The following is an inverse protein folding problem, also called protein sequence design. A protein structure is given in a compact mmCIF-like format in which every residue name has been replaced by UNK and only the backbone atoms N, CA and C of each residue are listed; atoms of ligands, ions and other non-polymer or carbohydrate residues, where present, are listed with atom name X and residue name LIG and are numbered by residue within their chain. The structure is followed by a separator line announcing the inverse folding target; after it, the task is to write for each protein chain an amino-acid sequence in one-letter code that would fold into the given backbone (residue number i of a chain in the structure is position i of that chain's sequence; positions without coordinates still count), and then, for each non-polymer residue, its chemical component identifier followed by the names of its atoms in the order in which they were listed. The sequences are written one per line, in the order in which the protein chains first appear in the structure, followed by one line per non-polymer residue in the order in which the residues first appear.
data_IF_100389455410
#
_entry.id   IF_100389455410
#
_cell.length_a   1.000
_cell.length_b   1.000
_cell.length_c   1.000
_cell.angle_alpha   90.00
_cell.angle_beta   90.00
_cell.angle_gamma   90.00
#
_symmetry.space_group_name_H-M   'P 1'
#
loop_
_entity.id
_entity.type
_entity.pdbx_description
1 polymer ?
#
# COMPACT_ATOMS: atom_id res chain seq x y z
N UNK A 1 -30.96 -5.16 11.97
CA UNK A 1 -30.95 -5.00 10.53
C UNK A 1 -30.15 -4.36 9.54
N UNK A 2 -28.82 -4.64 9.00
CA UNK A 2 -28.56 -3.95 8.30
C UNK A 2 -27.90 -4.42 7.19
N UNK A 3 -28.33 -4.64 6.33
CA UNK A 3 -28.56 -5.71 5.28
C UNK A 3 -27.98 -5.11 3.76
N UNK A 4 -27.72 -3.67 3.52
CA UNK A 4 -27.66 -3.58 2.27
C UNK A 4 -26.43 -2.20 2.16
N UNK A 5 -25.35 -2.07 2.85
CA UNK A 5 -24.23 -1.71 2.81
C UNK A 5 -23.08 -1.96 2.08
N UNK A 6 -23.10 -2.44 1.10
CA UNK A 6 -22.59 -2.96 0.04
C UNK A 6 -20.97 -2.89 -0.03
N UNK A 7 -20.40 -1.96 1.02
CA UNK A 7 -19.08 -1.87 1.31
C UNK A 7 -19.16 -3.10 2.28
N UNK A 8 -19.72 -3.55 3.27
CA UNK A 8 -19.38 -4.20 4.31
C UNK A 8 -19.29 -5.55 3.22
N UNK A 9 -19.75 -6.18 1.92
CA UNK A 9 -18.66 -7.09 1.42
C UNK A 9 -17.32 -7.60 1.48
N UNK A 10 -16.88 -6.34 1.33
CA UNK A 10 -15.70 -5.93 0.85
C UNK A 10 -14.69 -5.77 2.02
N UNK A 11 -15.14 -5.34 3.39
CA UNK A 11 -14.54 -5.39 4.78
C UNK A 11 -13.18 -6.88 4.88
N UNK A 12 -12.29 -7.33 4.57
CA UNK A 12 -11.31 -7.70 5.52
C UNK A 12 -11.13 -8.27 6.32
N UNK A 13 -11.00 -9.52 6.16
CA UNK A 13 -10.56 -10.37 7.50
C UNK A 13 -9.33 -10.36 7.84
N UNK A 14 -8.61 -9.51 8.33
CA UNK A 14 -7.15 -8.74 8.85
C UNK A 14 -6.81 -10.37 9.79
N UNK A 15 -7.28 -10.93 10.15
CA UNK A 15 -6.67 -12.39 10.75
C UNK A 15 -6.50 -13.48 9.68
N UNK A 16 -7.12 -13.70 8.87
CA UNK A 16 -6.91 -14.07 8.19
C UNK A 16 -5.91 -13.83 6.80
N UNK A 17 -6.34 -12.82 6.62
CA UNK A 17 -5.03 -11.74 5.81
C UNK A 17 -3.68 -11.99 6.21
N UNK A 18 -3.20 -11.43 7.89
CA UNK A 18 -2.11 -11.49 8.54
C UNK A 18 -1.91 -12.57 8.33
N UNK A 19 -2.56 -14.39 8.48
CA UNK A 19 -2.60 -15.78 8.59
C UNK A 19 -2.06 -15.97 7.36
N UNK A 20 -2.25 -15.25 5.96
CA UNK A 20 -1.70 -15.82 5.14
C UNK A 20 -0.82 -15.49 4.47
N UNK A 21 -0.46 -14.05 5.18
CA UNK A 21 0.97 -13.55 4.69
C UNK A 21 2.10 -14.42 6.10
N UNK A 22 1.74 -14.50 6.88
CA UNK A 22 2.78 -15.82 7.45
C UNK A 22 3.48 -16.93 6.99
N UNK A 23 2.05 -17.60 6.14
CA UNK A 23 2.34 -18.79 5.22
C UNK A 23 3.22 -18.12 4.70
N UNK A 24 3.11 -17.30 3.56
CA UNK A 24 3.72 -16.82 2.14
C UNK A 24 4.87 -16.49 2.78
N UNK A 25 5.32 -15.75 3.82
CA UNK A 25 6.66 -15.71 4.08
C UNK A 25 8.24 -15.98 3.11
N UNK A 26 7.76 -17.79 3.10
CA UNK A 26 9.09 -18.37 2.86
C UNK A 26 8.81 -18.59 1.47
N UNK A 27 7.90 -18.19 0.37
CA UNK A 27 7.88 -18.35 -0.86
C UNK A 27 7.71 -16.90 -1.80
N UNK A 28 7.04 -16.24 -0.43
CA UNK A 28 6.78 -14.59 -1.46
C UNK A 28 7.93 -13.83 -2.46
N UNK A 29 8.93 -14.26 -1.91
CA UNK A 29 9.98 -13.78 -2.85
C UNK A 29 10.25 -14.09 -4.07
N UNK A 30 10.07 -15.55 -3.98
CA UNK A 30 9.51 -16.23 -5.80
C UNK A 30 8.91 -15.78 -6.10
N UNK A 31 7.83 -15.40 -5.72
CA UNK A 31 5.89 -15.04 -7.01
C UNK A 31 6.10 -13.18 -6.33
N UNK A 32 6.80 -12.58 -5.84
CA UNK A 32 6.43 -10.87 -5.59
C UNK A 32 7.04 -10.12 -6.75
N UNK A 33 7.29 -10.37 -7.78
CA UNK A 33 8.07 -9.48 -8.93
C UNK A 33 7.30 -8.49 -9.00
N UNK A 34 5.82 -8.44 -9.38
CA UNK A 34 5.55 -7.31 -9.69
C UNK A 34 5.31 -6.37 -8.54
N UNK A 35 5.60 -7.15 -7.09
CA UNK A 35 5.45 -6.06 -5.95
C UNK A 35 7.37 -5.45 -5.75
N UNK A 36 8.19 -5.96 -6.60
CA UNK A 36 9.68 -5.64 -6.43
C UNK A 36 9.81 -4.85 -7.73
N UNK A 37 9.06 -4.49 -8.65
CA UNK A 37 8.99 -3.31 -9.79
C UNK A 37 8.50 -2.51 -9.22
N UNK A 38 7.22 -2.87 -8.58
CA UNK A 38 6.42 -1.55 -7.81
C UNK A 38 7.43 -0.60 -6.60
N UNK A 39 8.10 -1.38 -5.94
CA UNK A 39 8.67 -0.79 -4.75
C UNK A 39 9.99 -0.25 -5.10
N UNK A 40 10.91 -0.79 -6.62
CA UNK A 40 11.78 0.14 -6.98
C UNK A 40 11.33 1.38 -7.67
N UNK A 41 10.11 1.31 -8.39
CA UNK A 41 9.50 2.46 -9.06
C UNK A 41 9.19 3.88 -7.86
N UNK A 42 8.43 2.67 -6.83
CA UNK A 42 8.71 3.53 -5.51
C UNK A 42 9.85 4.15 -5.38
N UNK A 43 10.70 3.63 -4.60
CA UNK A 43 12.07 4.63 -4.10
C UNK A 43 12.26 5.29 -5.09
N UNK A 44 12.47 4.98 -6.47
CA UNK A 44 13.09 5.52 -7.73
C UNK A 44 12.78 7.24 -7.82
N UNK A 45 11.25 7.01 -7.38
CA UNK A 45 10.48 8.79 -7.19
C UNK A 45 10.75 9.40 -5.90
N UNK A 46 11.96 8.92 -4.79
CA UNK A 46 12.75 9.91 -4.16
C UNK A 46 13.51 10.92 -4.30
N UNK A 47 14.47 10.55 -5.83
CA UNK A 47 15.11 11.34 -6.71
C UNK A 47 14.73 12.24 -7.03
N UNK A 48 13.71 12.47 -6.83
CA UNK A 48 13.02 14.48 -6.67
C UNK A 48 12.88 14.94 -6.09
N UNK A 49 12.91 13.97 -3.91
CA UNK A 49 12.68 14.73 -3.15
C UNK A 49 13.87 14.46 -2.61
N UNK A 50 14.02 16.45 -2.09
CA UNK A 50 15.43 16.88 -1.03
C UNK A 50 15.28 16.10 0.08
N UNK A 51 15.58 15.26 0.80
CA UNK A 51 15.27 14.75 2.24
C UNK A 51 16.18 14.38 2.53
N UNK A 52 16.83 14.43 3.33
CA UNK A 52 17.81 14.23 4.69
C UNK A 52 17.02 13.23 6.06
N UNK A 53 16.36 12.10 5.98
CA UNK A 53 15.33 11.87 6.95
C UNK A 53 16.89 10.89 7.80
N UNK A 54 15.86 11.22 9.54
CA UNK A 54 17.23 10.85 10.19
C UNK A 54 16.40 9.48 10.33
N UNK A 55 15.25 9.17 10.72
CA UNK A 55 14.57 7.95 10.97
C UNK A 55 13.29 8.03 9.91
N UNK A 56 13.68 6.89 9.54
CA UNK A 56 12.44 6.30 8.66
C UNK A 56 11.47 5.09 8.90
N UNK A 57 10.63 5.06 8.72
CA UNK A 57 9.36 3.91 8.61
C UNK A 57 9.30 3.09 7.19
N UNK A 58 9.48 1.96 7.15
CA UNK A 58 9.02 1.13 6.12
C UNK A 58 7.85 0.44 6.93
N UNK A 59 6.59 0.94 6.28
CA UNK A 59 5.10 0.72 6.90
C UNK A 59 4.66 -0.62 5.79
N UNK A 60 4.54 -1.70 6.28
CA UNK A 60 4.37 -3.19 5.66
C UNK A 60 5.37 -3.44 4.69
N UNK A 61 6.71 -3.53 5.32
CA UNK A 61 7.68 -4.11 4.91
C UNK A 61 8.05 -5.12 4.46
N UNK A 62 7.08 -6.45 4.81
CA UNK A 62 7.27 -7.53 3.78
C UNK A 62 8.61 -8.28 4.42
N UNK A 63 9.04 -8.76 3.24
CA UNK A 63 10.63 -9.39 3.38
C UNK A 63 11.26 -8.64 3.49
N UNK A 64 11.27 -7.27 3.27
CA UNK A 64 12.60 -6.13 3.43
C UNK A 64 13.41 -5.22 1.93
N UNK A 65 12.32 -5.93 0.94
CA UNK A 65 12.39 -5.36 -0.36
C UNK A 65 12.90 -3.56 -0.21
N UNK A 66 11.95 -3.42 -0.27
CA UNK A 66 12.09 -1.41 -0.03
C UNK A 66 12.94 -0.82 1.08
N UNK A 67 13.11 -1.40 1.99
CA UNK A 67 13.60 -1.20 2.98
C UNK A 67 15.28 -1.57 2.70
N UNK A 68 15.89 -2.28 2.41
CA UNK A 68 17.05 -2.62 1.62
C UNK A 68 17.05 -0.98 0.76
N UNK A 69 16.58 -0.85 -0.15
CA UNK A 69 17.06 0.26 -1.25
C UNK A 69 17.05 1.66 -0.36
N UNK A 70 16.32 1.35 0.72
CA UNK A 70 16.02 2.75 1.83
C UNK A 70 17.53 2.91 2.34
N UNK A 71 17.83 1.90 3.41
CA UNK A 71 19.21 1.76 3.59
C UNK A 71 20.78 2.04 2.91
N UNK A 72 20.51 1.20 1.83
CA UNK A 72 21.39 1.87 0.85
C UNK A 72 21.28 3.72 0.30
N UNK A 73 20.75 3.83 0.24
CA UNK A 73 19.97 5.22 -0.23
C UNK A 73 20.02 6.01 1.16
N UNK A 74 20.10 5.99 2.54
CA UNK A 74 20.27 6.36 3.83
C UNK A 74 20.81 5.75 4.75
N UNK A 75 22.42 5.84 4.33
CA UNK A 75 23.59 4.46 5.52
C UNK A 75 23.50 5.09 6.89
N UNK A 76 23.07 6.38 7.10
CA UNK A 76 23.01 6.70 8.38
C UNK A 76 21.82 7.06 9.14
N UNK A 77 20.41 6.60 8.30
CA UNK A 77 19.42 6.94 9.06
C UNK A 77 18.90 5.74 9.99
N UNK A 78 18.46 5.28 10.80
CA UNK A 78 17.76 4.65 11.40
C UNK A 78 16.33 4.24 10.68
N UNK A 79 16.08 3.11 10.37
CA UNK A 79 14.94 2.56 9.83
C UNK A 79 14.38 1.78 10.59
N UNK A 80 13.47 2.00 10.80
CA UNK A 80 11.86 0.78 11.09
C UNK A 80 11.46 0.28 9.97
N UNK A 81 11.25 -1.18 10.56
CA UNK A 81 10.45 -2.34 9.55
C UNK A 81 9.44 -2.63 10.26
N UNK A 82 8.14 -1.99 9.44
CA UNK A 82 6.82 -2.44 10.71
C UNK A 82 6.31 -3.57 9.32
N UNK A 83 5.47 -4.65 9.99
CA UNK A 83 4.05 -5.45 9.39
C UNK A 83 3.74 -6.14 10.45
N UNK A 84 2.35 -6.10 9.94
CA UNK A 84 1.46 -6.71 10.39
C UNK A 84 1.64 -8.48 10.73
N UNK A 85 2.53 -9.21 9.49
CA UNK A 85 2.81 -10.62 10.07
C UNK A 85 4.44 -10.49 9.73
N UNK A 86 4.56 -11.47 11.07
CA UNK A 86 6.15 -11.63 12.00
C UNK A 86 6.46 -12.23 11.39
N UNK A 87 6.04 -13.35 10.52
CA UNK A 87 7.23 -14.12 9.72
C UNK A 87 7.80 -13.57 8.65
N UNK A 88 7.24 -12.37 8.16
CA UNK A 88 7.72 -11.34 7.14
C UNK A 88 8.75 -10.40 7.80
N UNK A 89 8.61 -10.08 8.61
CA UNK A 89 10.01 -9.34 9.64
C UNK A 89 11.04 -10.85 10.15
N UNK A 90 10.62 -11.55 10.30
CA UNK A 90 11.82 -12.68 10.07
C UNK A 90 12.50 -13.15 9.25
N UNK A 91 11.71 -13.20 8.22
CA UNK A 91 12.62 -13.35 6.55
C UNK A 91 13.23 -11.94 6.18
N UNK A 92 12.78 -11.11 6.71
CA UNK A 92 13.38 -9.50 6.26
C UNK A 92 15.05 -10.24 7.20
N UNK A 93 14.79 -9.85 8.40
CA UNK A 93 15.73 -9.86 9.71
C UNK A 93 16.75 -11.26 9.58
N UNK A 94 16.47 -12.13 8.90
CA UNK A 94 17.38 -13.40 8.56
C UNK A 94 17.95 -13.15 7.21
N UNK A 95 18.23 -12.16 6.52
CA UNK A 95 18.61 -12.15 5.54
C UNK A 95 20.24 -10.90 5.12
N UNK A 96 19.90 -10.28 6.66
CA UNK A 96 20.96 -9.30 6.89
C UNK A 96 22.02 -10.16 7.45
N UNK A 97 23.38 -9.41 6.62
CA UNK A 97 24.28 -9.88 7.64
C UNK A 97 24.27 -10.22 8.79
N UNK A 98 25.15 -11.11 9.53
CA UNK A 98 24.95 -11.20 11.47
C UNK A 98 25.68 -9.75 11.58
N UNK A 99 26.77 -8.77 11.36
CA UNK A 99 27.42 -7.68 11.19
C UNK A 99 26.14 -6.71 11.30
N UNK A 100 25.69 -6.31 10.38
CA UNK A 100 24.32 -5.24 10.25
C UNK A 100 22.66 -5.99 11.48
N UNK A 101 22.86 -7.13 11.67
CA UNK A 101 21.78 -7.65 12.57
C UNK A 101 22.48 -6.93 14.37
N UNK A 102 23.44 -7.08 14.48
CA UNK A 102 24.00 -6.82 15.73
C UNK A 102 24.47 -4.97 15.31
N UNK A 103 25.21 -4.62 14.73
CA UNK A 103 25.29 -3.07 15.18
C UNK A 103 24.40 -2.27 13.73
N UNK A 104 23.81 -2.39 12.91
CA UNK A 104 22.90 -1.48 11.96
C UNK A 104 21.42 -0.85 13.02
N UNK A 105 21.44 0.05 11.97
CA UNK A 105 20.37 0.85 12.73
C UNK A 105 18.87 0.51 12.17
N UNK A 106 18.88 -0.72 11.77
CA UNK A 106 17.46 -1.40 11.56
C UNK A 106 17.22 -1.57 12.55
N UNK A 107 15.68 -1.77 12.58
CA UNK A 107 14.75 -2.22 13.52
C UNK A 107 13.53 -2.96 12.93
N UNK A 108 13.00 -3.98 13.56
CA UNK A 108 11.90 -4.46 13.07
C UNK A 108 10.20 -4.54 14.48
N UNK A 109 9.41 -4.08 13.89
CA UNK A 109 8.31 -4.45 14.99
C UNK A 109 7.04 -4.70 14.15
N UNK A 110 6.36 -5.75 15.03
CA UNK A 110 5.21 -6.58 14.61
C UNK A 110 4.27 -5.36 14.86
N UNK A 111 2.96 -4.78 13.74
CA UNK A 111 2.33 -3.75 13.83
C UNK A 111 0.84 -3.75 13.28
N UNK A 112 0.03 -2.63 13.16
CA UNK A 112 -0.97 -2.67 12.43
C UNK A 112 -0.44 -1.39 12.12
N UNK A 113 -0.82 -1.13 11.00
CA UNK A 113 -0.79 0.19 10.17
C UNK A 113 -1.84 1.33 10.08
N UNK A 114 -3.17 0.59 10.61
CA UNK A 114 -4.53 1.60 11.22
C UNK A 114 -3.86 1.70 12.98
N UNK A 115 -3.19 0.77 13.89
CA UNK A 115 -2.99 1.14 14.82
C UNK A 115 -1.16 1.35 14.98
N UNK A 116 -0.47 2.18 14.73
CA UNK A 116 0.99 2.24 14.67
C UNK A 116 1.35 2.27 16.52
N UNK A 117 2.39 1.32 16.74
CA UNK A 117 2.87 1.13 18.02
C UNK A 117 4.15 2.28 17.68
N UNK A 118 3.93 3.21 17.73
CA UNK A 118 5.15 3.98 16.97
C UNK A 118 4.68 5.37 18.19
N UNK A 119 5.51 6.14 18.70
CA UNK A 119 5.42 7.64 19.08
C UNK A 119 4.59 8.97 18.43
N UNK A 120 4.20 9.58 18.17
CA UNK A 120 3.58 10.77 18.04
C UNK A 120 5.25 11.31 17.45
N UNK A 121 5.17 12.11 15.96
CA UNK A 121 6.29 12.98 15.60
C UNK A 121 7.69 12.07 15.35
N UNK A 122 7.77 11.14 15.65
CA UNK A 122 9.21 10.29 15.48
C UNK A 122 9.89 9.59 13.93
N UNK A 123 9.26 10.12 13.09
CA UNK A 123 9.03 9.44 11.54
C UNK A 123 9.63 10.83 11.00
N UNK A 124 10.94 11.11 9.98
CA UNK A 124 10.73 11.65 9.37
C UNK A 124 10.39 11.74 7.92
N UNK A 125 10.17 10.42 7.60
CA UNK A 125 9.91 9.52 6.35
C UNK A 125 8.86 8.46 6.64
N UNK A 126 8.20 7.97 6.13
CA UNK A 126 7.05 7.25 6.18
C UNK A 126 6.94 6.29 4.43
N UNK A 127 7.65 5.21 4.38
CA UNK A 127 7.18 4.75 2.97
C UNK A 127 6.27 3.12 3.11
N UNK A 128 5.47 3.32 2.32
CA UNK A 128 4.47 2.17 2.44
C UNK A 128 4.33 1.51 1.27
N UNK A 129 4.88 0.50 0.42
CA UNK A 129 4.39 -0.18 -0.77
C UNK A 129 3.41 -1.58 -0.80
N UNK A 130 2.64 -1.47 -1.37
CA UNK A 130 1.55 -1.89 -1.99
C UNK A 130 1.09 -2.67 -0.05
N UNK A 131 0.70 -1.80 0.47
CA UNK A 131 0.32 -2.25 1.91
C UNK A 131 -1.44 -1.71 1.71
N UNK A 132 -1.84 -0.34 1.65
CA UNK A 132 -2.90 0.69 2.06
C UNK A 132 -4.13 -0.48 1.47
N UNK A 133 -4.39 -1.32 0.62
CA UNK A 133 -5.28 -1.98 0.24
C UNK A 133 -5.84 -3.23 0.90
N UNK A 134 -4.80 -3.11 2.33
CA UNK A 134 -5.09 -4.05 3.29
C UNK A 134 -5.63 -3.56 4.46
N UNK A 135 -6.04 -2.28 4.31
CA UNK A 135 -6.62 -1.56 5.44
C UNK A 135 -8.34 -1.94 4.91
N UNK A 136 -9.08 -1.84 6.52
CA UNK A 136 -10.14 -1.69 6.35
C UNK A 136 -10.82 0.20 6.45
N UNK A 137 -10.33 0.77 6.70
CA UNK A 137 -9.78 2.13 7.27
C UNK A 137 -8.94 3.12 6.87
N UNK A 138 -8.97 3.12 6.15
CA UNK A 138 -7.98 3.98 5.03
C UNK A 138 -7.65 5.44 5.69
N UNK A 139 -9.17 6.21 6.09
CA UNK A 139 -8.80 7.17 6.97
C UNK A 139 -7.78 7.13 8.53
N UNK A 140 -7.90 6.14 8.66
CA UNK A 140 -7.43 5.58 10.37
C UNK A 140 -5.95 5.27 9.78
N UNK A 141 -5.72 4.43 9.28
CA UNK A 141 -4.48 4.21 8.83
C UNK A 141 -3.55 5.68 8.34
N UNK A 142 -4.50 6.48 7.50
CA UNK A 142 -3.77 7.92 7.10
C UNK A 142 -3.37 9.06 8.20
N UNK A 143 -4.48 8.88 9.33
CA UNK A 143 -4.37 9.68 10.41
C UNK A 143 -3.24 9.14 11.41
N UNK A 144 -2.89 7.72 11.62
CA UNK A 144 -2.12 6.88 12.26
C UNK A 144 -0.56 7.39 11.82
N UNK A 145 -0.45 7.22 9.75
CA UNK A 145 1.06 7.71 9.64
C UNK A 145 1.13 9.60 10.01
N UNK A 146 0.42 10.01 9.84
CA UNK A 146 0.30 11.74 9.89
C UNK A 146 0.90 11.66 11.50
N UNK A 147 0.22 10.95 12.64
CA UNK A 147 0.46 11.29 13.75
C UNK A 147 2.12 10.80 14.06
N UNK A 148 2.69 9.81 13.49
CA UNK A 148 4.05 9.42 13.67
C UNK A 148 4.96 10.23 12.67
N UNK A 149 4.60 10.97 11.81
CA UNK A 149 5.36 11.78 11.30
C UNK A 149 5.78 12.55 11.98
N UNK A 150 6.88 13.33 11.83
CA UNK A 150 7.23 14.68 12.31
C UNK A 150 6.58 15.99 11.25
N UNK A 151 6.28 17.51 11.91
CA UNK A 151 6.27 18.31 10.60
C UNK A 151 7.25 18.48 10.18
N UNK A 152 6.63 18.83 8.84
CA UNK A 152 7.58 18.18 7.80
C UNK A 152 8.14 17.51 7.14
N UNK A 153 7.33 15.85 7.56
CA UNK A 153 7.92 14.72 7.42
C UNK A 153 7.32 14.39 6.15
N UNK A 154 7.41 12.96 5.25
CA UNK A 154 7.35 13.01 3.86
C UNK A 154 6.63 11.57 4.18
N UNK A 155 5.23 11.59 3.47
CA UNK A 155 4.61 9.98 3.17
C UNK A 155 4.87 10.06 2.08
N UNK A 156 5.44 8.67 1.49
CA UNK A 156 5.22 7.80 0.33
C UNK A 156 4.60 6.73 -0.13
N UNK A 157 3.72 6.15 -0.76
CA UNK A 157 3.57 5.12 -0.63
C UNK A 157 3.02 4.57 -2.19
N UNK A 158 2.79 3.60 -2.65
CA UNK A 158 1.94 2.23 -3.20
C UNK A 158 0.78 1.93 -2.92
N UNK A 159 -0.17 2.01 -3.75
CA UNK A 159 -1.18 0.73 -3.66
C UNK A 159 -2.23 0.44 -4.84
N UNK A 160 -2.78 -0.14 -4.88
CA UNK A 160 -3.73 -0.71 -6.04
C UNK A 160 -5.40 -0.28 -6.10
N UNK A 161 -5.05 0.22 -7.62
CA UNK A 161 -6.76 0.88 -8.48
C UNK A 161 -7.95 -0.15 -8.32
N UNK A 162 -8.77 0.64 -8.39
CA UNK A 162 -10.28 -0.17 -9.37
C UNK A 162 -9.97 -1.43 -10.30
N UNK A 163 -8.92 -0.72 -11.08
CA UNK A 163 -8.94 -1.60 -12.50
C UNK A 163 -8.40 -2.78 -12.01
N UNK A 164 -7.48 -3.21 -11.13
CA UNK A 164 -6.37 -4.15 -11.00
C UNK A 164 -7.33 -5.36 -10.91
N UNK A 165 -7.19 -6.36 -11.45
CA UNK A 165 -6.94 -7.63 -11.77
C UNK A 165 -8.80 -7.56 -12.14
N UNK A 166 -8.94 -6.60 -12.98
CA UNK A 166 -10.35 -6.64 -14.11
C UNK A 166 -10.76 -7.67 -14.58
N UNK A 167 -10.30 -8.64 -15.28
CA UNK A 167 -10.12 -9.46 -16.13
C UNK A 167 -10.43 -11.04 -15.01
N UNK A 168 -10.24 -11.42 -13.83
CA UNK A 168 -10.53 -12.29 -13.35
C UNK A 168 -11.40 -11.92 -11.95
N UNK A 169 -11.92 -10.63 -11.98
CA UNK A 169 -12.86 -10.16 -11.67
C UNK A 169 -14.25 -10.55 -12.31
N UNK A 170 -14.46 -10.24 -13.78
CA UNK A 170 -15.20 -10.39 -14.95
C UNK A 170 -15.55 -11.98 -14.97
N UNK A 171 -13.88 -12.71 -15.06
CA UNK A 171 -15.01 -13.67 -15.24
C UNK A 171 -15.03 -14.93 -14.30
N UNK A 172 -14.84 -14.28 -12.81
CA UNK A 172 -15.68 -14.43 -12.24
C UNK A 172 -16.98 -14.52 -11.76
N UNK A 173 -17.59 -13.38 -12.42
CA UNK A 173 -18.87 -12.69 -12.34
C UNK A 173 -19.54 -13.56 -13.12
N UNK A 174 -19.11 -14.42 -14.75
CA UNK A 174 -19.63 -15.48 -15.05
C UNK A 174 -19.91 -16.26 -14.49
N UNK A 175 -19.07 -16.37 -13.44
CA UNK A 175 -19.13 -17.88 -12.83
C UNK A 175 -19.97 -17.97 -12.10
N UNK A 176 -20.10 -16.92 -10.97
CA UNK A 176 -20.93 -17.23 -9.52
C UNK A 176 -20.96 -15.42 -9.31
N UNK A 177 -22.19 -15.27 -8.16
CA UNK A 177 -22.02 -14.10 -7.44
C UNK A 177 -21.28 -13.14 -6.29
N UNK A 178 -20.22 -14.25 -6.58
CA UNK A 178 -19.57 -14.30 -5.06
C UNK A 178 -18.56 -12.77 -5.36
N UNK A 179 -17.65 -12.68 -4.45
CA UNK A 179 -16.94 -11.55 -4.27
C UNK A 179 -15.64 -12.59 -4.40
N UNK A 180 -14.84 -12.66 -6.13
CA UNK A 180 -13.73 -12.69 -5.53
C UNK A 180 -12.50 -12.10 -5.51
N UNK A 181 -12.65 -11.35 -6.34
CA UNK A 181 -11.29 -9.67 -5.99
C UNK A 181 -11.90 -8.67 -5.07
N UNK A 182 -10.68 -8.14 -4.22
CA UNK A 182 -11.06 -7.26 -3.13
C UNK A 182 -11.47 -6.23 -4.07
N UNK A 183 -12.29 -5.06 -3.42
CA UNK A 183 -12.61 -3.36 -4.19
C UNK A 183 -11.07 -2.98 -3.62
N UNK A 184 -10.74 -1.93 -4.40
CA UNK A 184 -9.55 -0.99 -4.72
C UNK A 184 -10.14 0.03 -4.61
N UNK A 185 -9.63 0.93 -3.90
CA UNK A 185 -10.05 2.32 -3.49
C UNK A 185 -9.12 2.94 -4.79
N UNK A 186 -10.47 4.28 -5.32
CA UNK A 186 -9.95 5.34 -7.17
C UNK A 186 -9.03 5.46 -6.22
N UNK A 187 -8.16 6.76 -6.97
CA UNK A 187 -6.91 7.35 -6.78
C UNK A 187 -7.75 8.71 -6.24
N UNK A 188 -8.76 8.84 -6.81
CA UNK A 188 -9.49 10.64 -6.25
C UNK A 188 -9.67 10.79 -5.02
N UNK A 189 -10.19 9.24 -4.73
CA UNK A 189 -10.91 9.03 -3.00
C UNK A 189 -9.84 8.82 -2.26
N UNK A 190 -8.53 8.22 -2.41
CA UNK A 190 -7.21 8.50 -1.63
C UNK A 190 -6.46 9.77 -1.84
N UNK A 191 -6.68 10.50 -2.30
CA UNK A 191 -5.90 11.66 -2.28
C UNK A 191 -7.49 12.72 -1.28
N UNK A 192 -8.47 12.74 -1.82
CA UNK A 192 -9.72 13.29 -0.62
C UNK A 192 -9.40 12.87 0.74
N UNK A 193 -8.96 11.28 0.55
CA UNK A 193 -8.59 11.10 2.15
C UNK A 193 -7.17 11.37 2.61
N UNK A 194 -6.02 11.21 2.08
CA UNK A 194 -4.91 12.73 3.11
C UNK A 194 -5.71 13.55 3.07
N UNK A 195 -6.53 14.45 2.63
CA UNK A 195 -6.69 16.21 2.52
C UNK A 195 -7.64 15.73 3.77
N UNK A 196 -8.40 15.03 3.89
CA UNK A 196 -9.53 15.12 5.19
C UNK A 196 -8.54 14.91 6.75
N UNK A 197 -7.13 13.90 6.16
CA UNK A 197 -6.82 13.36 7.11
C UNK A 197 -6.00 14.97 7.69
N UNK A 198 -5.51 15.84 6.86
CA UNK A 198 -4.37 16.80 7.38
C UNK A 198 -3.20 16.81 6.89
N UNK A 199 -3.17 15.84 5.43
CA UNK A 199 -1.93 15.89 5.27
C UNK A 199 -1.84 17.18 4.38
N UNK A 200 -0.85 18.01 3.97
CA UNK A 200 -0.23 19.08 2.62
C UNK A 200 0.44 18.34 1.43
N UNK A 201 -0.12 18.84 0.42
CA UNK A 201 0.52 18.60 -0.80
C UNK A 201 0.33 17.27 -1.53
N UNK A 202 -0.78 16.73 -1.41
CA UNK A 202 -0.79 15.29 -2.02
C UNK A 202 -0.94 15.58 -3.77
N UNK A 203 0.48 14.62 -3.72
CA UNK A 203 0.26 14.56 -5.46
C UNK A 203 0.31 12.78 -5.60
N UNK A 204 -0.73 12.80 -6.75
CA UNK A 204 -1.00 11.41 -7.01
C UNK A 204 -0.76 11.10 -8.37
N UNK A 205 -0.54 10.07 -8.54
CA UNK A 205 -0.28 9.71 -10.03
C UNK A 205 -0.75 7.77 -10.33
N UNK A 206 -1.22 7.41 -11.75
CA UNK A 206 -1.18 6.11 -11.35
C UNK A 206 -0.93 5.65 -12.86
N UNK A 207 -0.57 4.10 -13.01
CA UNK A 207 0.25 3.70 -14.24
C UNK A 207 -0.46 2.68 -14.30
N UNK A 208 -0.79 1.86 -15.37
CA UNK A 208 -1.76 0.55 -15.50
C UNK A 208 -0.15 -0.41 -15.95
N UNK A 209 0.11 -1.53 -15.22
CA UNK A 209 0.60 -3.08 -15.47
C UNK A 209 0.20 -3.95 -15.74
N UNK A 210 0.33 -4.32 -17.25
CA UNK A 210 0.01 -5.98 -17.56
C UNK A 210 0.64 -7.25 -17.46
N UNK A 211 0.36 -7.75 -16.30
CA UNK A 211 1.58 -9.03 -16.70
C UNK A 211 0.72 -9.80 -17.30
N UNK A 212 1.63 -10.76 -17.91
CA UNK A 212 0.60 -11.73 -19.06
C UNK A 212 1.29 -13.48 -18.01
N UNK A 213 0.43 -13.92 -18.60
CA UNK A 213 0.38 -15.46 -18.05
C UNK A 213 0.04 -16.78 -19.28
N UNK A 214 0.81 -17.85 -18.89
CA UNK A 214 -0.13 -19.04 -20.09
C UNK A 214 -1.36 -20.16 -19.90
N UNK A 215 -1.48 -19.73 -18.71
CA UNK A 215 -2.94 -19.99 -17.81
C UNK A 215 -3.56 -19.02 -16.70
N UNK A 216 -4.70 -19.32 -16.66
CA UNK A 216 -5.23 -18.18 -14.80
C UNK A 216 -5.35 -18.88 -13.80
N UNK A 217 -4.38 -20.52 -14.15
CA UNK A 217 -3.97 -20.94 -12.68
C UNK A 217 -2.88 -20.45 -12.16
N UNK A 218 -1.90 -20.23 -13.25
CA UNK A 218 -0.38 -19.92 -12.99
C UNK A 218 -1.02 -18.35 -12.04
N UNK A 219 -2.01 -17.51 -12.82
CA UNK A 219 -1.99 -15.87 -11.96
C UNK A 219 -2.73 -16.32 -11.00
N UNK A 220 -3.76 -17.77 -10.60
CA UNK A 220 -4.44 -18.06 -9.24
C UNK A 220 -3.10 -18.35 -8.41
N UNK A 221 -1.63 -19.05 -8.72
CA UNK A 221 -1.32 -19.66 -7.78
C UNK A 221 -0.08 -18.97 -6.98
N UNK A 222 -0.08 -17.78 -8.39
CA UNK A 222 1.19 -16.57 -8.25
C UNK A 222 0.59 -15.82 -6.72
N UNK A 223 -0.76 -15.28 -7.21
CA UNK A 223 -1.96 -14.17 -6.33
C UNK A 223 -1.86 -15.40 -4.82
N UNK A 224 -2.02 -16.91 -4.53
CA UNK A 224 -1.93 -17.36 -3.97
C UNK A 224 -0.29 -17.80 -2.71
N UNK A 225 0.78 -17.39 -3.39
CA UNK A 225 2.22 -17.80 -3.31
C UNK A 225 2.74 -16.20 -2.72
N UNK A 226 1.93 -15.03 -2.95
CA UNK A 226 2.44 -14.26 -2.16
C UNK A 226 1.49 -13.79 -1.40
N UNK A 227 0.36 -14.57 -0.24
CA UNK A 227 -0.15 -14.48 0.52
C UNK A 227 -1.79 -13.77 0.00
N UNK A 228 -1.70 -12.87 -0.95
CA UNK A 228 -2.99 -12.20 -2.07
C UNK A 228 -4.19 -13.03 -2.51
N UNK A 229 -4.94 -13.64 -1.00
CA UNK A 229 -6.03 -14.13 -1.56
C UNK A 229 -7.04 -13.56 -0.92
N UNK A 230 -8.26 -13.65 -1.25
CA UNK A 230 -9.50 -12.90 -1.06
C UNK A 230 -10.16 -13.11 0.28
N UNK A 231 -9.98 -12.51 1.04
CA UNK A 231 -10.10 -11.66 2.22
C UNK A 231 -11.34 -11.44 2.43
N UNK A 232 -11.98 -11.15 1.73
CA UNK A 232 -13.62 -9.70 2.00
C UNK A 232 -14.81 -10.95 2.64
N UNK A 233 -15.54 -10.10 3.02
CA UNK A 233 -16.84 -10.73 3.98
C UNK A 233 -17.76 -11.48 2.91
N UNK A 234 -18.12 -10.87 1.71
CA UNK A 234 -18.69 -11.63 0.44
C UNK A 234 -18.20 -12.94 -0.15
N UNK A 235 -16.93 -13.29 0.34
CA UNK A 235 -16.31 -14.28 -0.57
C UNK A 235 -17.10 -16.28 -0.31
N UNK A 236 -17.04 -16.74 -1.04
CA UNK A 236 -17.63 -17.84 -0.92
C UNK A 236 -17.12 -18.82 0.76
N UNK A 237 -17.65 -19.28 1.66
CA UNK A 237 -16.75 -19.89 2.97
C UNK A 237 -16.79 -21.79 2.52
N UNK A 238 -17.50 -22.13 0.97
CA UNK A 238 -16.82 -23.96 0.99
C UNK A 238 -15.66 -23.65 0.05
N UNK A 239 -15.68 -24.71 -0.74
CA UNK A 239 -14.65 -25.31 -1.83
C UNK A 239 -15.48 -24.74 -3.05
N UNK A 240 -14.50 -24.26 -4.04
CA UNK A 240 -15.33 -23.83 -5.26
C UNK A 240 -15.22 -25.18 -5.91
N UNK A 241 -16.66 -25.41 -6.43
CA UNK A 241 -17.17 -26.11 -7.25
C UNK A 241 -17.06 -26.45 -8.46
N UNK A 242 -16.12 -28.09 -9.18
CA UNK A 242 -15.59 -27.71 -10.57
C UNK A 242 -16.18 -27.32 -11.77
N UNK A 243 -17.37 -27.13 -11.83
CA UNK A 243 -18.15 -26.07 -12.46
C UNK A 243 -18.00 -24.37 -12.78
N UNK A 244 -17.97 -24.00 -11.52
CA UNK A 244 -17.50 -22.89 -11.49
C UNK A 244 -16.20 -22.69 -11.65
N UNK A 245 -15.33 -23.42 -11.20
CA UNK A 245 -14.13 -23.28 -11.91
C UNK A 245 -13.54 -23.47 -13.22
N UNK A 246 -14.39 -24.21 -14.17
CA UNK A 246 -14.61 -24.57 -14.97
C UNK A 246 -15.17 -23.18 -15.99
N UNK A 247 -16.25 -22.88 -15.38
CA UNK A 247 -16.71 -21.21 -15.91
C UNK A 247 -16.13 -20.00 -16.20
N UNK A 248 -14.94 -19.97 -15.12
CA UNK A 248 -14.14 -19.37 -14.95
C UNK A 248 -13.27 -19.22 -15.21
N UNK A 249 -12.98 -20.57 -15.90
CA UNK A 249 -11.22 -20.71 -16.29
C UNK A 249 -11.82 -20.39 -18.15
N UNK A 250 -13.10 -20.59 -18.92
CA UNK A 250 -13.49 -20.36 -19.94
C UNK A 250 -13.54 -19.13 -20.42
N UNK A 251 -13.97 -18.44 -19.49
CA UNK A 251 -14.55 -16.89 -19.38
C UNK A 251 -13.07 -16.42 -19.47
N UNK A 252 -12.08 -16.78 -19.14
CA UNK A 252 -11.25 -16.05 -18.95
C UNK A 252 -10.19 -16.07 -19.96
N UNK A 253 -10.42 -17.51 -20.39
CA UNK A 253 -9.36 -18.15 -21.46
C UNK A 253 -9.79 -16.94 -23.14
N UNK A 254 -10.92 -16.97 -23.28
CA UNK A 254 -11.52 -15.67 -24.30
C UNK A 254 -10.67 -14.04 -24.16
N UNK A 255 -10.26 -14.17 -22.67
CA UNK A 255 -9.16 -13.19 -23.27
C UNK A 255 -7.98 -13.11 -23.58
N UNK A 256 -7.31 -14.84 -24.23
CA UNK A 256 -6.24 -15.17 -24.96
C UNK A 256 -5.65 -13.94 -25.82
N UNK A 257 -4.72 -13.28 -25.76
CA UNK A 257 -4.07 -12.58 -27.22
C UNK A 257 -2.49 -12.95 -27.06
N UNK A 258 -2.53 -13.41 -28.05
CA UNK A 258 -0.71 -13.70 -28.69
C UNK A 258 -0.37 -14.68 -27.80
N UNK A 259 -0.98 -16.12 -27.78
CA UNK A 259 -0.83 -17.04 -27.29
C UNK A 259 -0.92 -16.88 -25.63
N UNK A 260 -0.73 -15.64 -24.66
CA UNK A 260 -0.75 -15.58 -23.18
C UNK A 260 -2.30 -14.91 -22.74
N UNK A 261 -2.26 -14.90 -21.13
CA UNK A 261 -3.80 -14.40 -20.32
C UNK A 261 -3.12 -13.15 -20.30
N UNK A 262 -4.00 -11.91 -20.40
CA UNK A 262 -3.52 -10.75 -19.55
C UNK A 262 -3.87 -11.21 -18.05
N UNK A 263 -2.99 -10.12 -17.05
CA UNK A 263 -3.74 -9.74 -15.88
C UNK A 263 -3.31 -8.40 -15.50
N UNK A 264 -4.10 -7.73 -15.24
CA UNK A 264 -4.07 -5.65 -14.87
C UNK A 264 -3.70 -5.35 -13.93
N UNK A 265 -3.07 -4.73 -13.62
CA UNK A 265 -3.06 -3.88 -12.11
C UNK A 265 -2.67 -2.15 -12.22
N UNK A 266 -3.76 -1.81 -11.84
CA UNK A 266 -3.55 -0.13 -11.48
C UNK A 266 -2.70 0.13 -10.28
N UNK A 267 -1.62 0.88 -10.65
CA UNK A 267 -0.87 1.23 -9.66
C UNK A 267 -1.09 2.55 -9.36
N UNK A 268 -1.15 3.06 -8.40
CA UNK A 268 -1.24 4.08 -7.68
C UNK A 268 -0.66 4.56 -6.42
N UNK A 269 0.22 5.98 -7.07
CA UNK A 269 1.24 6.31 -6.90
C UNK A 269 1.01 7.44 -5.51
N UNK A 270 1.58 7.84 -4.60
CA UNK A 270 1.36 8.56 -3.74
C UNK A 270 1.98 9.53 -3.12
N UNK A 271 2.54 11.22 -2.95
CA UNK A 271 2.95 11.32 -1.83
C UNK A 271 2.53 12.59 -1.14
N UNK A 272 2.74 13.05 0.03
CA UNK A 272 2.36 14.12 0.63
C UNK A 272 3.32 14.38 1.93
N UNK A 273 3.07 15.65 2.12
CA UNK A 273 3.77 16.35 3.42
C UNK A 273 2.80 16.39 4.67
N UNK A 274 3.38 16.06 5.88
CA UNK A 274 2.83 16.89 6.83
C UNK A 274 3.34 18.10 7.19
N UNK A 275 2.08 19.22 7.46
CA UNK A 275 2.44 20.30 7.53
C UNK A 275 3.41 20.85 8.77
N UNK A 276 4.78 21.85 8.38
CA UNK A 276 5.29 22.13 9.55
C UNK A 276 4.49 22.48 10.47
N UNK A 277 3.55 23.67 10.32
CA UNK A 277 2.39 24.03 11.39
C UNK A 277 1.02 23.39 10.98
N UNK A 278 0.45 22.92 12.19
CA UNK A 278 -1.23 22.86 11.77
C UNK A 278 -1.49 24.04 11.76
N UNK A 279 -1.64 24.28 10.43
CA UNK A 279 -2.10 25.87 9.69
C UNK A 279 -3.61 25.53 10.60
N UNK A 280 -3.72 26.98 10.70
CA UNK A 280 -5.31 27.43 11.23
C UNK A 280 -6.47 26.39 11.06
N UNK A 281 -7.53 25.49 12.31
CA UNK A 281 -8.19 24.78 11.76
C UNK A 281 -8.97 24.74 10.49
N UNK A 282 -9.18 24.00 9.78
CA UNK A 282 -10.05 23.88 8.75
C UNK A 282 -11.48 24.03 9.49
N UNK A 283 -11.92 24.83 10.60
CA UNK A 283 -13.67 24.51 11.06
C UNK A 283 -14.23 25.44 9.96
N UNK A 284 -15.59 25.06 9.63
CA UNK A 284 -16.44 25.55 9.07
C UNK A 284 -16.13 26.37 7.71
N UNK A 285 -14.73 26.11 6.22
CA UNK A 285 -14.76 26.41 5.27
C UNK A 285 -14.14 28.33 5.41
N UNK A 286 -13.98 28.58 6.18
CA UNK A 286 -12.87 29.32 6.52
C UNK A 286 -11.74 29.80 6.37
N UNK A 287 -11.03 30.50 6.01
CA UNK A 287 -9.85 30.37 5.62
C UNK A 287 -8.93 31.47 6.24
N UNK A 288 -7.94 31.73 7.53
CA UNK A 288 -7.88 32.93 8.29
C UNK A 288 -6.57 32.87 7.85
N UNK A 289 -5.87 33.70 7.07
CA UNK A 289 -4.53 33.95 6.61
C UNK A 289 -4.39 35.15 7.67
N UNK A 290 -3.30 35.15 8.58
CA UNK A 290 -2.93 36.37 9.51
C UNK A 290 -2.60 37.04 8.78
N UNK A 291 -2.44 38.32 8.95
CA UNK A 291 -2.02 39.75 7.94
C UNK A 291 -0.42 39.82 7.72
N UNK A 292 0.38 39.27 8.92
CA UNK A 292 1.71 38.90 8.18
C UNK A 292 2.00 38.42 7.24
N UNK A 293 1.49 37.85 6.71
CA UNK A 293 1.37 36.36 5.39
C UNK A 293 0.97 37.42 4.33
N UNK A 294 0.77 39.01 4.57
CA UNK A 294 -0.01 39.78 3.51
C UNK A 294 1.17 40.45 2.84
N UNK A 295 1.99 40.77 2.89
CA UNK A 295 3.49 41.75 2.88
C UNK A 295 3.43 41.51 1.11
N UNK A 296 2.95 42.67 0.53
CA UNK A 296 3.08 42.96 -0.89
C UNK A 296 4.93 43.27 -1.02
N UNK A 297 5.20 42.43 -2.40
CA UNK A 297 6.75 43.27 -2.32
C UNK A 297 6.61 44.30 -2.66
N UNK A 298 7.69 45.09 -1.75
CA UNK A 298 7.97 46.31 -1.83
C UNK A 298 8.79 46.80 -3.26
N UNK A 299 7.52 47.88 -3.92
CA UNK A 299 8.40 48.26 -5.40
C UNK A 299 9.30 49.15 -4.60
N UNK A 300 11.04 48.87 -5.08
CA UNK A 300 11.55 50.08 -5.09
C UNK A 300 11.55 51.19 -6.09
N UNK A 301 11.39 52.33 -5.24
CA UNK A 301 11.37 53.47 -5.74
C UNK A 301 12.88 53.97 -5.98
N UNK A 302 13.19 53.97 -6.74
CA UNK A 302 14.47 55.62 -7.42
C UNK A 302 15.30 55.80 -6.18
#
# INVERSE_FOLDING_TARGET
MDTDNPTRLYRLDKRRARRAFEHAAATYDGAALLQREVGDRLVERLDYIRLAPRDIADIGSGTGHITRQLQDRYPRANLLCLDFAHAMLRRARGRQPWLKRLFGRQRHVCGDIEQLPLRDASVDLAVSGLTLQWCDDLDLAFRELRRVLRPGGLLMFTTFGPDTLKELRASWQAADGFTHVNAFTDMHDIGDALLRCGFADPVMDMETLTVTYPHVRALMDDLKAIGARNFTAGRPRGLTGRERLRKMTAAYEALRENGVLPATYEVVYGHCWKAAEDGPARGDGAVTVPLSALKRPGGARE
#
